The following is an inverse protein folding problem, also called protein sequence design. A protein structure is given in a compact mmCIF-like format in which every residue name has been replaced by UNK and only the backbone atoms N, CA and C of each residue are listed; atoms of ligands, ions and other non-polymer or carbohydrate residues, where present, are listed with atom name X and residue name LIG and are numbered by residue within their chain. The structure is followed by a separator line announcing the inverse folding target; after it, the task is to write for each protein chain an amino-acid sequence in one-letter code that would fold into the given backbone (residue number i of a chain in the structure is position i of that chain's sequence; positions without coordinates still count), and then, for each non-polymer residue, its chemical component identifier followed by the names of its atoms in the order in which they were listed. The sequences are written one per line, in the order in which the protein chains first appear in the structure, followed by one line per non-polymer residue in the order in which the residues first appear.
data_IF_392209915988
#
_entry.id   IF_392209915988
#
_cell.length_a   1.000
_cell.length_b   1.000
_cell.length_c   1.000
_cell.angle_alpha   90.00
_cell.angle_beta   90.00
_cell.angle_gamma   90.00
#
_symmetry.space_group_name_H-M   'P 1'
#
loop_
_entity.id
_entity.type
_entity.pdbx_description
1 polymer ?
#
# COMPACT_ATOMS: atom_id res chain seq x y z
N UNK A 1 16.75 2.44 15.77
CA UNK A 1 16.25 2.56 14.38
C UNK A 1 15.39 3.73 14.05
N UNK A 2 15.26 4.13 13.34
CA UNK A 2 13.94 5.30 12.60
C UNK A 2 12.58 4.94 12.69
N UNK A 3 11.81 5.53 12.51
CA UNK A 3 10.46 5.31 13.01
C UNK A 3 10.13 4.44 11.43
N UNK A 4 10.18 5.38 10.13
CA UNK A 4 10.54 4.63 9.15
C UNK A 4 10.73 3.26 8.64
N UNK A 5 11.83 2.80 9.10
CA UNK A 5 12.12 1.68 8.96
C UNK A 5 11.63 0.47 10.12
N UNK A 6 11.08 1.29 10.86
CA UNK A 6 10.15 0.48 11.68
C UNK A 6 9.22 0.22 11.38
N UNK A 7 8.08 0.77 10.84
CA UNK A 7 6.91 0.66 10.20
C UNK A 7 6.99 -0.01 8.47
N UNK A 8 7.94 0.32 8.09
CA UNK A 8 8.06 -0.44 6.87
C UNK A 8 8.21 -2.10 7.17
N UNK A 9 9.36 -2.09 8.13
CA UNK A 9 9.22 -3.66 8.55
C UNK A 9 8.02 -4.34 8.82
N UNK A 10 6.95 -3.84 9.64
CA UNK A 10 5.74 -4.21 9.89
C UNK A 10 4.80 -4.29 8.90
N UNK A 11 5.16 -3.14 7.81
CA UNK A 11 4.63 -4.07 6.64
C UNK A 11 4.97 -5.13 5.73
N UNK A 12 6.35 -5.41 5.71
CA UNK A 12 7.02 -6.59 5.10
C UNK A 12 6.80 -7.90 6.00
N UNK A 13 6.73 -7.58 7.28
CA UNK A 13 6.05 -8.37 8.16
C UNK A 13 4.60 -8.78 7.92
N UNK A 14 3.80 -8.46 8.09
CA UNK A 14 1.96 -8.50 7.20
C UNK A 14 2.29 -9.05 5.62
N UNK A 15 3.32 -9.01 4.97
CA UNK A 15 3.13 -9.21 3.56
C UNK A 15 3.46 -10.89 3.31
N UNK A 16 4.95 -11.03 4.68
CA UNK A 16 4.96 -12.99 4.51
C UNK A 16 3.51 -13.30 5.39
N UNK A 17 2.81 -12.84 5.43
CA UNK A 17 1.43 -13.57 5.79
C UNK A 17 0.81 -14.35 4.92
N UNK A 18 1.10 -13.68 3.82
CA UNK A 18 -0.02 -13.66 2.70
C UNK A 18 0.53 -14.65 1.47
N UNK A 19 1.67 -15.30 1.91
CA UNK A 19 2.85 -15.87 1.18
C UNK A 19 2.37 -17.34 0.25
N UNK A 20 1.60 -17.95 0.82
CA UNK A 20 0.85 -19.39 0.30
C UNK A 20 -0.20 -19.20 -0.21
N UNK A 21 -0.97 -17.82 0.12
CA UNK A 21 -2.07 -18.27 -0.74
C UNK A 21 -2.80 -17.04 -1.64
N UNK A 22 -1.74 -15.68 -1.92
CA UNK A 22 -1.30 -15.03 -2.73
C UNK A 22 -0.89 -15.06 -4.83
N UNK A 23 -0.62 -16.56 -4.68
CA UNK A 23 -0.08 -17.13 -6.18
C UNK A 23 -1.22 -16.57 -6.70
N UNK A 24 -1.07 -16.49 -8.29
CA UNK A 24 0.23 -15.41 -8.68
C UNK A 24 0.70 -14.04 -8.15
N UNK A 25 -0.03 -13.51 -7.13
CA UNK A 25 -0.12 -12.26 -7.38
C UNK A 25 1.04 -12.19 -5.90
N UNK A 26 1.72 -11.19 -5.65
CA UNK A 26 3.14 -10.31 -5.04
C UNK A 26 2.13 -10.53 -3.55
N UNK A 27 3.11 -10.68 -2.79
CA UNK A 27 3.04 -10.63 -1.17
C UNK A 27 3.01 -9.06 -1.00
N UNK A 28 2.16 -8.18 -0.47
CA UNK A 28 1.97 -7.37 0.09
C UNK A 28 1.17 -6.94 1.50
N UNK A 29 2.17 -6.19 1.95
CA UNK A 29 1.96 -6.01 3.58
C UNK A 29 1.69 -4.36 3.66
N UNK A 30 0.51 -3.64 4.30
CA UNK A 30 0.36 -2.21 4.41
C UNK A 30 -0.07 -1.69 5.59
N UNK A 31 0.30 -0.73 6.02
CA UNK A 31 -0.07 -0.39 7.60
C UNK A 31 -0.27 1.12 7.45
N UNK A 32 -1.29 1.71 8.21
CA UNK A 32 -1.33 3.64 8.07
C UNK A 32 -1.35 4.10 9.19
N UNK A 33 -0.35 4.68 9.10
CA UNK A 33 0.51 5.48 10.41
C UNK A 33 -0.21 6.85 10.52
N UNK A 34 -0.68 7.22 12.10
CA UNK A 34 -0.15 9.07 12.11
C UNK A 34 0.24 9.03 13.26
N UNK A 35 1.21 9.92 13.52
CA UNK A 35 2.33 10.23 14.16
C UNK A 35 3.14 9.05 14.32
N UNK A 36 2.95 8.51 15.88
CA UNK A 36 3.38 7.44 15.98
C UNK A 36 3.05 6.53 16.88
N UNK A 37 1.37 6.26 15.90
CA UNK A 37 0.44 5.23 16.09
C UNK A 37 -0.22 4.77 14.52
N UNK A 38 -0.42 3.62 14.46
CA UNK A 38 -0.87 2.73 13.65
C UNK A 38 -2.10 2.57 14.09
N UNK A 39 -2.62 2.68 12.68
CA UNK A 39 -4.06 3.19 12.75
C UNK A 39 -5.02 1.73 12.13
N UNK A 40 -4.01 1.37 11.11
CA UNK A 40 -4.33 0.18 10.34
C UNK A 40 -3.44 -0.54 9.54
N UNK A 41 -3.55 -2.29 9.46
CA UNK A 41 -2.76 -2.95 9.41
C UNK A 41 -3.34 -3.84 8.40
N UNK A 42 -3.05 -4.60 7.21
CA UNK A 42 -3.18 -5.50 6.52
C UNK A 42 -2.46 -6.29 5.74
N UNK A 43 -2.72 -7.11 5.10
CA UNK A 43 -1.67 -8.05 3.79
C UNK A 43 -3.02 -8.61 3.12
N UNK A 44 -2.37 -8.75 1.46
CA UNK A 44 -3.18 -9.36 0.73
C UNK A 44 -3.64 -10.76 0.77
N UNK A 45 -4.90 -11.71 1.20
CA UNK A 45 -4.65 -12.77 2.19
C UNK A 45 -5.18 -13.79 0.99
N UNK A 46 -5.44 -13.65 -0.73
CA UNK A 46 -5.77 -14.44 -1.36
C UNK A 46 -5.85 -14.04 -2.48
N UNK A 47 -5.72 -14.63 -3.79
CA UNK A 47 -5.91 -14.19 -5.07
C UNK A 47 -7.15 -13.56 -5.47
N UNK A 48 -7.72 -12.84 -6.13
CA UNK A 48 -9.00 -12.19 -6.28
C UNK A 48 -9.67 -11.88 -5.48
N UNK A 49 -8.89 -11.49 -4.35
CA UNK A 49 -9.82 -10.82 -3.41
C UNK A 49 -9.05 -9.57 -2.85
N UNK A 50 -9.56 -8.60 -2.38
CA UNK A 50 -8.96 -7.08 -2.06
C UNK A 50 -7.26 -7.22 -1.76
N UNK A 51 -6.31 -5.97 -2.17
CA UNK A 51 -5.31 -5.85 -1.93
C UNK A 51 -4.98 -5.24 -0.74
N UNK A 52 -4.06 -5.20 -0.10
CA UNK A 52 -3.85 -4.72 1.31
C UNK A 52 -3.96 -3.35 1.25
N UNK A 53 -3.92 -2.31 0.43
CA UNK A 53 -4.16 -0.81 0.21
C UNK A 53 -5.71 -0.58 0.83
N UNK A 54 -6.44 -1.60 -0.16
CA UNK A 54 -7.72 -1.27 0.21
C UNK A 54 -8.25 -1.88 1.55
N UNK A 55 -7.94 -3.21 1.83
CA UNK A 55 -8.40 -3.54 3.06
C UNK A 55 -8.01 -2.76 4.27
N UNK A 56 -6.92 -1.92 4.01
CA UNK A 56 -5.78 -0.90 5.14
C UNK A 56 -6.76 -0.08 5.11
N UNK A 57 -7.31 0.35 3.85
CA UNK A 57 -8.41 1.99 4.35
C UNK A 57 -9.76 1.63 4.80
N UNK A 58 -9.98 0.30 4.31
CA UNK A 58 -11.25 -0.16 4.86
C UNK A 58 -11.94 -0.48 6.25
N UNK A 59 -10.48 -0.37 7.12
CA UNK A 59 -10.22 -0.97 8.00
C UNK A 59 -9.91 0.15 9.07
N UNK A 60 -9.47 1.51 8.53
CA UNK A 60 -9.74 2.89 9.09
C UNK A 60 -10.93 2.85 9.82
N UNK A 61 -10.79 3.30 11.45
CA UNK A 61 -11.72 3.96 12.36
C UNK A 61 -12.52 5.55 12.19
N UNK A 62 -11.90 6.15 11.76
CA UNK A 62 -11.45 7.59 11.63
C UNK A 62 -11.33 8.17 10.15
N UNK A 63 -12.05 9.73 9.88
CA UNK A 63 -11.78 9.93 8.30
C UNK A 63 -9.97 10.09 8.12
N UNK A 64 -9.85 9.38 7.04
CA UNK A 64 -8.36 9.88 6.66
C UNK A 64 -7.99 11.30 6.45
N UNK A 65 -6.64 11.93 6.62
CA UNK A 65 -6.52 13.21 7.06
C UNK A 65 -5.01 12.99 6.39
N UNK A 66 -4.23 14.68 6.14
CA UNK A 66 -3.07 14.86 5.81
C UNK A 66 -2.08 14.67 6.39
N UNK A 67 -2.24 14.06 7.17
CA UNK A 67 -1.20 13.51 8.76
C UNK A 67 -0.84 11.84 8.25
N UNK A 68 -2.16 11.28 7.94
CA UNK A 68 -1.43 9.94 7.57
C UNK A 68 -0.88 9.57 6.73
N UNK A 69 0.19 8.68 7.05
CA UNK A 69 1.15 8.17 5.98
C UNK A 69 0.46 7.00 5.39
N UNK A 70 0.67 6.34 4.49
CA UNK A 70 0.78 4.58 3.94
C UNK A 70 1.94 4.35 4.24
N UNK A 71 2.31 2.85 4.53
CA UNK A 71 3.69 2.33 4.17
C UNK A 71 2.79 0.52 3.97
N UNK A 72 3.65 0.49 2.56
CA UNK A 72 3.22 -0.53 1.59
C UNK A 72 5.07 -1.06 1.36
N UNK A 73 5.07 -2.56 1.20
CA UNK A 73 6.11 -3.09 0.58
C UNK A 73 6.24 -3.08 -0.58
N UNK A 74 5.56 -2.84 -1.57
CA UNK A 74 5.29 -3.10 -3.03
C UNK A 74 4.75 -1.42 -3.43
N UNK A 75 5.22 -1.24 -4.69
CA UNK A 75 4.42 -0.28 -5.71
C UNK A 75 2.81 -0.77 -6.01
N UNK A 76 2.03 0.48 -5.75
CA UNK A 76 0.55 -0.04 -5.85
C UNK A 76 0.16 -0.35 -7.18
N UNK A 77 -0.74 -1.22 -7.94
CA UNK A 77 -0.99 -1.41 -8.89
C UNK A 77 -2.00 -0.24 -9.74
N UNK A 78 -1.38 -0.05 -10.99
CA UNK A 78 -2.19 0.75 -11.76
C UNK A 78 -3.30 0.81 -12.79
N UNK A 79 -3.09 -0.62 -13.26
CA UNK A 79 -3.99 -1.65 -14.38
C UNK A 79 -4.87 -2.32 -13.48
N UNK A 80 -5.86 -2.43 -14.44
CA UNK A 80 -7.33 -3.37 -14.07
C UNK A 80 -7.00 -4.70 -14.27
N UNK A 81 -7.29 -4.85 -12.63
CA UNK A 81 -7.51 -6.87 -13.20
C UNK A 81 -8.66 -7.38 -12.37
N UNK A 82 -8.68 -8.10 -11.96
CA UNK A 82 -9.63 -9.04 -10.73
C UNK A 82 -10.27 -8.00 -9.99
N UNK A 83 -9.27 -6.76 -9.37
CA UNK A 83 -10.19 -6.05 -8.71
C UNK A 83 -9.95 -4.57 -9.02
N UNK A 84 -9.49 -4.06 -9.93
CA UNK A 84 -9.62 -2.47 -9.94
C UNK A 84 -7.66 -2.31 -9.96
N UNK A 85 -7.66 -0.83 -10.08
CA UNK A 85 -6.24 -0.68 -9.62
C UNK A 85 -6.19 0.09 -8.42
N UNK A 86 -5.46 -0.35 -7.50
CA UNK A 86 -5.15 0.31 -6.26
C UNK A 86 -4.73 1.58 -6.52
N UNK A 87 -3.76 2.18 -7.54
CA UNK A 87 -3.31 4.06 -7.19
C UNK A 87 -5.47 4.00 -7.19
N UNK A 88 -5.99 4.26 -7.35
CA UNK A 88 -7.46 4.89 -7.72
C UNK A 88 -8.06 4.58 -6.36
N UNK A 89 -8.44 3.92 -5.39
CA UNK A 89 -8.51 4.21 -4.23
C UNK A 89 -8.08 4.54 -3.26
N UNK A 90 -6.71 4.54 -3.66
CA UNK A 90 -5.72 5.44 -2.49
C UNK A 90 -6.39 6.87 -3.22
N UNK A 91 -6.00 7.40 -4.30
CA UNK A 91 -6.09 8.47 -4.70
C UNK A 91 -7.65 9.16 -4.10
N UNK A 92 -8.67 8.49 -4.38
CA UNK A 92 -10.21 8.26 -3.80
C UNK A 92 -10.36 8.59 -2.25
N UNK A 93 -9.36 7.90 -1.65
CA UNK A 93 -9.55 8.00 -0.01
C UNK A 93 -8.97 9.39 0.50
N UNK A 94 -8.27 9.88 -0.33
CA UNK A 94 -7.74 11.15 0.57
C UNK A 94 -6.34 11.25 1.24
N UNK A 95 -5.84 10.27 1.08
CA UNK A 95 -4.27 9.82 1.38
C UNK A 95 -3.39 10.82 0.65
N UNK A 96 -2.13 11.14 2.15
CA UNK A 96 -1.67 12.13 0.99
C UNK A 96 -0.21 11.98 1.01
N UNK A 97 0.37 10.97 1.55
CA UNK A 97 1.48 10.58 1.99
C UNK A 97 2.18 8.80 2.01
N UNK A 98 2.84 8.50 1.00
CA UNK A 98 2.61 7.14 1.21
C UNK A 98 4.23 7.07 1.16
N UNK A 99 4.80 5.68 1.79
CA UNK A 99 5.99 4.91 1.45
C UNK A 99 6.17 3.59 0.70
N UNK A 100 7.38 3.20 0.20
CA UNK A 100 7.13 2.04 -0.85
C UNK A 100 8.56 1.88 -0.44
N UNK A 101 8.80 0.46 -0.07
CA UNK A 101 10.38 -0.27 0.13
C UNK A 101 10.30 -0.49 -1.46
N UNK A 102 9.26 -0.77 -2.63
CA UNK A 102 10.52 -1.16 -3.86
C UNK A 102 9.08 -0.98 -5.00
N UNK A 103 9.60 -0.65 -6.27
CA UNK A 103 8.88 -0.31 -7.17
C UNK A 103 8.19 -2.20 -7.53
N UNK A 104 7.37 -1.88 -9.03
CA UNK A 104 7.04 -3.10 -8.90
C UNK A 104 8.49 -3.83 -9.85
N UNK A 105 8.75 -5.06 -9.97
CA UNK A 105 10.07 -6.05 -10.69
C UNK A 105 9.77 -5.93 -12.11
N UNK A 106 8.32 -5.71 -12.94
CA UNK A 106 7.75 -6.12 -13.73
C UNK A 106 8.40 -4.39 -14.65
N UNK A 107 9.52 -4.74 -15.60
CA UNK A 107 9.55 -3.69 -16.25
C UNK A 107 9.15 -2.48 -17.26
N UNK A 108 7.86 -3.63 -17.11
CA UNK A 108 6.49 -2.82 -18.62
C UNK A 108 5.56 -2.26 -17.63
N UNK A 109 5.49 -2.11 -16.37
CA UNK A 109 4.51 -1.15 -15.02
C UNK A 109 5.44 -0.27 -14.29
N UNK A 110 6.92 -1.02 -14.02
CA UNK A 110 7.78 -0.33 -12.82
C UNK A 110 7.43 0.92 -12.76
N UNK A 111 7.41 1.79 -11.82
CA UNK A 111 7.39 3.48 -11.65
C UNK A 111 5.91 3.82 -12.32
N UNK A 112 4.95 3.10 -12.69
CA UNK A 112 3.61 3.95 -13.53
C UNK A 112 2.62 3.75 -12.38
N UNK A 113 2.74 3.08 -11.40
CA UNK A 113 1.67 3.55 -10.02
C UNK A 113 2.43 4.91 -9.54
N UNK A 114 3.47 4.82 -9.11
CA UNK A 114 4.05 5.97 -8.55
C UNK A 114 4.10 7.36 -8.98
N UNK A 115 3.90 7.28 -10.30
CA UNK A 115 4.03 8.13 -11.20
C UNK A 115 2.32 8.87 -11.24
N UNK A 116 1.05 7.97 -11.52
CA UNK A 116 -0.37 8.18 -11.07
C UNK A 116 -0.42 8.92 -9.91
N UNK A 117 0.39 8.28 -8.77
CA UNK A 117 -0.07 8.43 -7.35
C UNK A 117 0.92 9.96 -6.92
N UNK A 118 1.59 10.56 -7.68
CA UNK A 118 2.22 12.15 -8.05
C UNK A 118 1.49 12.40 -8.61
N UNK A 119 1.28 12.71 -9.79
CA UNK A 119 0.48 13.35 -10.70
C UNK A 119 -0.85 13.93 -9.93
N UNK A 120 -1.44 12.86 -8.91
CA UNK A 120 -2.94 13.51 -8.50
C UNK A 120 -2.40 13.61 -6.91
N UNK A 121 -1.14 14.52 -6.56
CA UNK A 121 -1.04 15.31 -5.48
C UNK A 121 -0.31 14.35 -4.28
N UNK A 122 0.01 13.37 -4.28
CA UNK A 122 0.65 12.23 -3.19
C UNK A 122 2.09 12.29 -3.14
N UNK A 123 2.57 12.31 -1.60
CA UNK A 123 4.19 12.42 -1.23
C UNK A 123 4.25 10.92 -1.26
N UNK A 124 4.91 10.39 -2.48
CA UNK A 124 5.30 8.99 -2.29
C UNK A 124 7.19 9.11 -2.13
N UNK A 125 7.20 8.93 -1.24
CA UNK A 125 8.78 8.34 -1.50
C UNK A 125 9.33 6.61 -1.23
N UNK A 126 10.46 6.25 -1.61
CA UNK A 126 10.55 5.04 -2.24
C UNK A 126 12.04 4.75 -1.39
#
# INVERSE_FOLDING_TARGET
MNRKKLYMQNAIDLAIKGKYTTSPNPNVGCIIVEGNKILSKSYHCKSGKDHAEVIALKNLKKKVNEKMVMYINLEPCCHTGKTGPCTKTIIDSGIKNIEIAMLDPNPVVKGKGVKELRKNGINVSI
#
